data_IF_327051324898
#
_entry.id   IF_327051324898
#
_cell.length_a   1.000
_cell.length_b   1.000
_cell.length_c   1.000
_cell.angle_alpha   90.00
_cell.angle_beta   90.00
_cell.angle_gamma   90.00
#
_symmetry.space_group_name_H-M   'P 1'
#
loop_
_entity.id
_entity.type
_entity.pdbx_description
1 polymer ?
#
# COMPACT_ATOMS: atom_id res chain seq x y z
N UNK A 1 2.62 5.30 7.36
CA UNK A 1 3.00 6.34 7.51
C UNK A 1 3.51 7.23 6.32
N UNK A 2 4.14 6.77 5.39
CA UNK A 2 4.29 6.81 4.40
C UNK A 2 3.31 7.39 3.31
N UNK A 3 2.07 6.36 3.17
CA UNK A 3 0.88 6.34 2.28
C UNK A 3 0.22 7.98 3.07
N UNK A 4 0.08 8.40 3.78
CA UNK A 4 0.13 9.42 4.61
C UNK A 4 0.76 10.76 4.21
N UNK A 5 2.02 10.36 3.84
CA UNK A 5 2.86 11.75 3.95
C UNK A 5 2.66 11.84 2.69
N UNK A 6 2.68 10.84 1.34
CA UNK A 6 1.78 11.02 0.20
C UNK A 6 1.17 11.94 -0.31
N UNK A 7 0.25 11.84 0.12
CA UNK A 7 -1.13 12.91 0.51
C UNK A 7 -0.86 13.76 0.85
N UNK A 8 0.17 14.03 1.01
CA UNK A 8 0.88 15.84 1.43
C UNK A 8 0.15 16.09 3.24
N UNK A 9 -0.21 15.01 3.93
CA UNK A 9 -0.54 15.17 5.05
C UNK A 9 0.55 15.02 5.92
N UNK A 10 0.70 16.51 7.13
CA UNK A 10 2.28 16.68 7.90
C UNK A 10 1.72 14.97 8.66
N UNK A 11 2.71 14.57 9.40
CA UNK A 11 3.16 13.29 10.02
C UNK A 11 3.50 13.97 11.13
N UNK A 12 2.64 14.24 12.32
CA UNK A 12 2.76 14.57 13.59
C UNK A 12 3.23 13.47 14.78
N UNK A 13 3.08 13.91 15.76
CA UNK A 13 3.10 13.07 16.73
C UNK A 13 1.60 12.45 16.73
N UNK A 14 1.10 13.03 16.95
CA UNK A 14 -0.66 13.06 17.71
C UNK A 14 -1.54 12.21 15.78
N UNK A 15 -0.65 12.58 14.93
CA UNK A 15 -1.40 11.58 13.81
C UNK A 15 -0.95 10.20 13.87
N UNK A 16 0.82 10.46 14.24
CA UNK A 16 1.10 9.14 14.64
C UNK A 16 0.57 8.25 15.62
N UNK A 17 0.30 9.13 16.57
CA UNK A 17 -0.90 8.31 17.44
C UNK A 17 -2.29 7.70 17.25
N UNK A 18 -3.11 8.86 16.18
CA UNK A 18 -4.02 7.83 15.48
C UNK A 18 -3.98 7.27 14.70
N UNK A 19 -2.79 7.18 14.26
CA UNK A 19 -3.26 6.02 12.83
C UNK A 19 -2.86 4.53 14.02
N UNK A 20 -1.72 4.49 14.96
CA UNK A 20 -1.25 3.44 15.55
C UNK A 20 -2.41 3.04 16.25
N UNK A 21 -3.03 3.84 17.10
CA UNK A 21 -4.35 3.59 17.51
C UNK A 21 -5.47 3.26 16.70
N UNK A 22 -5.91 3.37 15.63
CA UNK A 22 -7.01 2.86 14.58
C UNK A 22 -6.14 1.58 13.98
N UNK A 23 -4.95 1.55 13.73
CA UNK A 23 -3.93 0.00 13.53
C UNK A 23 -4.34 -1.07 14.62
N UNK A 24 -4.21 -0.82 15.90
CA UNK A 24 -4.17 -1.67 16.88
C UNK A 24 -5.84 -2.09 17.28
N UNK A 25 -6.69 -1.59 16.75
CA UNK A 25 -8.28 -1.64 16.49
C UNK A 25 -8.17 -2.43 15.52
N UNK A 26 -7.94 -2.25 14.30
CA UNK A 26 -8.02 -3.21 13.27
C UNK A 26 -7.45 -4.70 13.54
N UNK A 27 -6.53 -4.73 13.98
CA UNK A 27 -5.39 -6.22 14.61
C UNK A 27 -6.58 -7.11 15.08
N UNK A 28 -8.04 -6.49 15.89
CA UNK A 28 -8.66 -7.12 16.40
C UNK A 28 -9.55 -7.61 15.87
N UNK A 29 -9.95 -7.25 14.40
CA UNK A 29 -10.94 -7.43 13.72
C UNK A 29 -10.82 -8.78 12.98
N UNK A 30 -11.58 -9.34 12.67
CA UNK A 30 -11.17 -10.12 11.40
C UNK A 30 -10.39 -10.16 10.18
N UNK A 31 -10.04 -11.08 9.99
CA UNK A 31 -8.72 -10.66 8.85
C UNK A 31 -9.42 -10.42 7.58
N UNK A 32 -10.26 -10.61 7.34
CA UNK A 32 -11.24 -9.49 6.14
C UNK A 32 -11.56 -8.57 6.22
N UNK A 33 -11.61 -8.03 7.27
CA UNK A 33 -11.97 -6.62 7.79
C UNK A 33 -10.73 -5.59 8.09
N UNK A 34 -9.40 -6.40 7.89
CA UNK A 34 -8.19 -5.90 8.24
C UNK A 34 -7.73 -5.13 6.86
N UNK A 35 -8.34 -3.79 6.02
CA UNK A 35 -8.20 -3.12 4.86
C UNK A 35 -8.15 -1.84 5.15
N UNK A 36 -7.64 -1.42 3.99
CA UNK A 36 -7.74 0.16 4.28
C UNK A 36 -8.95 0.96 4.52
N UNK A 37 -9.89 0.25 3.74
CA UNK A 37 -11.45 0.69 4.14
C UNK A 37 -11.82 0.67 5.58
N UNK A 38 -11.33 -0.85 6.21
CA UNK A 38 -11.63 -0.98 7.51
C UNK A 38 -10.88 0.25 8.38
N UNK A 39 -9.32 0.82 8.12
CA UNK A 39 -8.63 1.49 8.68
C UNK A 39 -9.21 3.22 8.91
N UNK A 40 -9.86 3.22 7.31
CA UNK A 40 -10.63 4.39 7.59
C UNK A 40 -11.84 4.78 8.02
N UNK A 41 -12.26 3.93 8.40
CA UNK A 41 -13.43 3.99 9.34
C UNK A 41 -13.11 4.08 10.78
N UNK A 42 -12.05 3.73 11.51
CA UNK A 42 -11.71 3.37 12.34
C UNK A 42 -10.94 4.52 12.91
N UNK A 43 -10.10 5.39 11.91
CA UNK A 43 -9.81 7.08 12.28
C UNK A 43 -10.89 8.08 12.86
N UNK A 44 -10.93 8.82 13.18
CA UNK A 44 -11.67 9.99 13.90
C UNK A 44 -11.04 11.45 12.83
N UNK A 45 -10.06 11.59 12.47
CA UNK A 45 -9.35 12.70 11.58
C UNK A 45 -10.13 12.51 10.04
N UNK A 46 -10.81 13.44 9.98
CA UNK A 46 -10.87 13.61 8.30
C UNK A 46 -10.11 14.06 7.80
N UNK A 47 -9.04 14.15 8.04
CA UNK A 47 -7.84 14.55 7.25
C UNK A 47 -7.27 13.15 6.28
N UNK A 48 -6.95 12.69 7.57
CA UNK A 48 -6.46 10.78 7.12
C UNK A 48 -7.27 9.94 6.83
N UNK A 49 -9.07 10.80 6.97
CA UNK A 49 -9.86 10.14 5.97
C UNK A 49 -9.54 10.41 4.39
N UNK A 50 -9.24 11.36 4.24
CA UNK A 50 -9.45 12.33 2.90
C UNK A 50 -8.07 11.49 2.20
N UNK A 51 -7.18 11.34 3.33
CA UNK A 51 -5.84 10.89 2.62
C UNK A 51 -5.57 9.65 2.44
N UNK A 52 -6.63 8.54 3.28
CA UNK A 52 -6.65 7.29 2.11
C UNK A 52 -8.08 7.31 1.57
N UNK A 53 -8.86 7.80 1.31
CA UNK A 53 -9.95 7.78 0.76
C UNK A 53 -9.45 7.38 -0.94
N UNK A 54 -8.07 7.69 -2.08
CA UNK A 54 -8.34 7.17 -2.86
C UNK A 54 -7.68 5.54 -3.29
N UNK A 55 -6.90 5.17 -1.75
CA UNK A 55 -6.78 3.85 -1.70
C UNK A 55 -7.82 2.73 -1.16
N UNK A 56 -9.17 3.08 -0.71
CA UNK A 56 -9.89 2.49 -0.05
C UNK A 56 -10.88 2.37 -1.35
N UNK A 57 -11.57 1.02 -1.28
CA UNK A 57 -12.65 -0.08 -1.66
C UNK A 57 -13.54 1.31 -2.95
N UNK A 58 -14.28 2.82 -2.13
CA UNK A 58 -14.27 3.60 -3.10
C UNK A 58 -13.67 4.52 -3.83
N UNK A 59 -12.19 4.29 -3.70
CA UNK A 59 -11.08 4.95 -4.46
C UNK A 59 -10.75 4.71 -5.52
N UNK A 60 -10.08 5.30 -6.57
CA UNK A 60 -9.26 5.04 -7.62
C UNK A 60 -8.64 4.16 -7.66
N UNK A 61 -7.82 3.97 -6.34
CA UNK A 61 -6.79 2.81 -6.64
C UNK A 61 -7.10 1.43 -5.57
N UNK A 62 -8.66 1.67 -5.01
CA UNK A 62 -8.82 0.57 -4.18
C UNK A 62 -8.72 -0.98 -4.48
N UNK A 63 -8.96 -1.05 -6.32
CA UNK A 63 -9.12 -2.13 -6.68
C UNK A 63 -7.09 -2.71 -6.93
N UNK A 64 -6.40 -1.99 -6.73
CA UNK A 64 -4.95 -1.91 -6.22
C UNK A 64 -4.19 -2.54 -5.26
N UNK A 65 -5.22 -2.21 -4.27
CA UNK A 65 -4.01 -2.09 -2.62
C UNK A 65 -5.34 -2.52 -1.24
N UNK A 66 -6.85 -2.04 -1.68
CA UNK A 66 -7.42 -2.56 -0.86
C UNK A 66 -8.74 -3.47 -1.24
N UNK A 67 -8.68 -4.44 -2.47
CA UNK A 67 -9.41 -5.44 -3.32
C UNK A 67 -9.80 -6.60 -2.07
N UNK A 68 -11.08 -6.61 -2.13
CA UNK A 68 -11.90 -7.39 -1.53
C UNK A 68 -11.30 -9.07 -1.84
N UNK A 69 -10.59 -9.25 -2.73
CA UNK A 69 -9.69 -10.12 -2.83
C UNK A 69 -8.57 -10.24 -3.37
N UNK A 70 -6.87 -10.66 -2.75
CA UNK A 70 -6.18 -10.29 -3.32
C UNK A 70 -5.46 -11.94 -4.39
N UNK A 71 -5.36 -11.32 -5.15
CA UNK A 71 -5.40 -12.70 -6.38
C UNK A 71 -4.03 -12.52 -6.42
N UNK A 72 -3.32 -11.88 -5.91
CA UNK A 72 -1.62 -12.11 -6.46
C UNK A 72 -0.81 -13.52 -5.93
N UNK A 73 -0.66 -14.17 -7.20
CA UNK A 73 0.22 -15.32 -6.96
C UNK A 73 1.67 -15.50 -7.39
N UNK A 74 2.49 -15.75 -6.77
CA UNK A 74 4.26 -15.68 -7.15
C UNK A 74 4.74 -17.05 -7.60
N UNK A 75 5.40 -17.00 -8.35
CA UNK A 75 5.72 -18.54 -9.63
C UNK A 75 7.51 -18.04 -9.46
N UNK A 76 7.95 -19.11 -9.96
CA UNK A 76 9.84 -18.66 -10.14
C UNK A 76 10.08 -18.36 -11.05
N UNK A 77 9.21 -17.46 -11.96
CA UNK A 77 9.73 -16.63 -13.33
C UNK A 77 8.48 -15.56 -12.39
N UNK A 78 8.23 -14.16 -11.83
CA UNK A 78 6.96 -13.29 -12.21
C UNK A 78 7.69 -12.26 -13.59
N UNK A 79 6.84 -11.87 -13.90
CA UNK A 79 6.95 -10.74 -14.42
C UNK A 79 5.77 -9.78 -13.92
N UNK A 80 6.05 -8.06 -13.62
CA UNK A 80 4.73 -7.26 -13.35
C UNK A 80 4.70 -6.20 -14.61
N UNK A 81 4.20 -6.18 -15.16
CA UNK A 81 3.85 -5.10 -16.19
C UNK A 81 3.15 -3.29 -15.38
N UNK A 82 4.22 -2.72 -15.88
CA UNK A 82 3.89 -1.34 -14.67
C UNK A 82 3.78 -0.09 -15.30
N UNK A 83 3.98 -0.06 -17.07
CA UNK A 83 3.71 0.92 -17.83
C UNK A 83 2.43 1.73 -17.84
N UNK A 84 1.78 1.06 -17.62
CA UNK A 84 0.51 1.96 -16.99
C UNK A 84 0.20 2.82 -15.66
N UNK A 85 0.49 1.58 -14.91
CA UNK A 85 1.03 2.02 -13.20
C UNK A 85 2.14 3.50 -12.91
N UNK A 86 3.28 3.48 -14.15
CA UNK A 86 4.03 5.06 -14.14
C UNK A 86 3.17 5.95 -14.10
N UNK A 87 1.94 6.16 -14.89
CA UNK A 87 1.16 7.34 -15.24
C UNK A 87 0.72 7.46 -14.35
N UNK A 88 0.55 6.62 -13.13
CA UNK A 88 -0.83 6.82 -12.11
C UNK A 88 0.38 7.38 -10.68
N UNK A 89 1.21 8.60 -10.75
CA UNK A 89 1.56 9.31 -9.84
C UNK A 89 0.93 8.89 -8.23
N UNK A 90 -0.43 8.87 -7.62
CA UNK A 90 -1.02 8.35 -6.54
C UNK A 90 -0.85 6.81 -6.38
N UNK A 91 -0.48 6.21 -7.37
CA UNK A 91 -0.59 4.34 -7.24
C UNK A 91 0.64 4.38 -7.50
N UNK A 92 1.85 4.52 -8.01
CA UNK A 92 3.02 3.90 -8.18
C UNK A 92 3.62 3.38 -6.90
N UNK A 93 4.27 4.50 -5.86
CA UNK A 93 5.47 4.30 -5.15
C UNK A 93 4.05 3.44 -3.72
N UNK A 94 2.95 3.41 -3.51
CA UNK A 94 2.23 2.58 -2.46
C UNK A 94 2.07 0.78 -3.26
N UNK A 95 1.82 1.04 -4.55
CA UNK A 95 1.87 -0.25 -5.63
C UNK A 95 3.64 -1.02 -5.53
N UNK A 96 4.47 -0.07 -5.81
CA UNK A 96 5.95 -0.77 -5.71
C UNK A 96 6.45 -1.01 -4.41
N UNK A 97 5.72 -0.38 -3.32
CA UNK A 97 6.14 -0.84 -1.69
C UNK A 97 5.44 -2.27 -1.33
N UNK A 98 4.18 -1.93 -1.90
CA UNK A 98 3.66 -3.59 -1.51
C UNK A 98 4.18 -5.06 -2.43
N UNK A 99 4.53 -4.30 -3.61
CA UNK A 99 5.16 -5.77 -4.84
C UNK A 99 6.85 -5.75 -3.63
N UNK A 100 7.32 -4.77 -3.39
CA UNK A 100 8.91 -5.13 -2.71
C UNK A 100 8.65 -6.00 -1.54
N UNK A 101 7.71 -5.95 -1.00
CA UNK A 101 7.21 -6.38 -0.03
C UNK A 101 7.08 -7.87 -0.10
N UNK A 102 5.85 -8.20 -0.68
CA UNK A 102 5.55 -9.59 -1.29
C UNK A 102 6.99 -10.20 -1.83
N UNK A 103 7.88 -9.47 -2.33
CA UNK A 103 9.38 -10.21 -2.83
C UNK A 103 10.04 -10.62 -1.41
N UNK A 104 10.58 -9.78 -0.66
CA UNK A 104 10.83 -9.53 0.22
C UNK A 104 10.34 -11.05 0.78
N UNK A 105 8.92 -11.57 1.62
CA UNK A 105 8.80 -12.21 2.08
C UNK A 105 9.00 -14.31 1.37
N UNK A 106 9.48 -13.57 0.35
CA UNK A 106 10.26 -15.21 -0.94
C UNK A 106 11.59 -15.26 -0.66
N UNK A 107 12.07 -14.23 -0.69
CA UNK A 107 13.55 -14.21 -0.47
C UNK A 107 13.99 -15.11 0.56
N UNK A 108 14.46 -16.35 0.41
CA UNK A 108 14.51 -17.20 1.42
C UNK A 108 16.62 -17.50 1.55
N UNK A 109 17.02 -16.66 1.34
CA UNK A 109 18.20 -16.49 1.17
C UNK A 109 19.28 -17.39 -0.31
N UNK A 110 18.28 -17.97 -1.01
CA UNK A 110 18.56 -18.58 -2.43
C UNK A 110 18.68 -17.24 -3.60
N UNK A 111 19.83 -17.51 -4.24
CA UNK A 111 20.08 -16.27 -5.37
C UNK A 111 19.40 -16.37 -5.79
N UNK A 112 18.64 -15.16 -6.28
CA UNK A 112 17.52 -14.31 -6.94
C UNK A 112 18.07 -13.21 -7.96
N UNK A 113 17.51 -13.18 -9.08
CA UNK A 113 17.73 -12.32 -10.32
C UNK A 113 16.35 -11.28 -10.16
N UNK A 114 16.19 -10.37 -9.45
CA UNK A 114 15.79 -9.18 -9.93
C UNK A 114 15.89 -8.22 -11.17
N UNK A 115 15.02 -8.51 -12.24
CA UNK A 115 15.03 -7.09 -13.56
C UNK A 115 13.96 -5.97 -13.58
N UNK A 116 14.53 -4.68 -13.19
CA UNK A 116 14.27 -3.78 -13.13
C UNK A 116 14.52 -3.34 -14.40
N UNK A 117 13.49 -3.14 -15.33
CA UNK A 117 12.78 -1.78 -16.49
C UNK A 117 12.93 -0.64 -15.95
N UNK A 118 13.60 0.54 -16.99
CA UNK A 118 13.06 1.72 -16.56
C UNK A 118 13.57 2.34 -15.35
N UNK A 119 14.57 1.61 -14.69
CA UNK A 119 14.93 2.15 -13.37
C UNK A 119 15.16 3.04 -12.65
N UNK A 120 15.70 3.52 -13.72
CA UNK A 120 15.64 6.04 -13.28
C UNK A 120 14.39 6.34 -12.48
N UNK A 121 13.39 5.24 -13.00
CA UNK A 121 12.34 5.81 -12.50
C UNK A 121 11.57 6.06 -11.42
N UNK A 122 12.22 5.44 -11.04
CA UNK A 122 12.77 4.58 -9.03
C UNK A 122 13.89 5.37 -7.89
N UNK A 123 14.53 5.94 -8.83
CA UNK A 123 15.64 7.22 -8.25
C UNK A 123 16.14 8.28 -8.29
N UNK A 124 14.80 8.91 -9.18
CA UNK A 124 14.48 10.24 -8.95
C UNK A 124 13.78 10.12 -7.63
#
# INVERSE_FOLDING_TARGET
ASLIAHENVTVTPEVKEAIWSALASLATAPAQERTLTGLSVLLQSNALKSALMPYTLDGPFGRLLDADHDGLALSDVQCFETEELMHSQGALLPVLTYLFQRLEERFDGRPTLIMLDEAWVYLD
#
